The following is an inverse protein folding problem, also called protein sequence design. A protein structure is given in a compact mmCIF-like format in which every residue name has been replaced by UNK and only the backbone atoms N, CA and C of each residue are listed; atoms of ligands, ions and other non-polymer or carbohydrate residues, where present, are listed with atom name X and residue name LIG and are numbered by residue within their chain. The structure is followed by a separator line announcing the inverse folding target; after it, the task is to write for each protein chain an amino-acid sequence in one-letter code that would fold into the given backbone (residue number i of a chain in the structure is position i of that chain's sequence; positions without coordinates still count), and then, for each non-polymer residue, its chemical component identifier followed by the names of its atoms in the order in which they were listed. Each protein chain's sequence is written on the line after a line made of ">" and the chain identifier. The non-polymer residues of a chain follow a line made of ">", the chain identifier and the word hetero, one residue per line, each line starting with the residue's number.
data_IF_539124149793
#
_entry.id   IF_539124149793
#
_cell.length_a   1.000
_cell.length_b   1.000
_cell.length_c   1.000
_cell.angle_alpha   90.00
_cell.angle_beta   90.00
_cell.angle_gamma   90.00
#
_symmetry.space_group_name_H-M   'P 1'
#
loop_
_entity.id
_entity.type
_entity.pdbx_description
1 polymer ?
#
# COMPACT_ATOMS: atom_id res chain seq x y z
N UNK A 1 0.89 9.05 -11.36
CA UNK A 1 1.45 9.48 -12.98
C UNK A 1 1.51 8.18 -13.86
N UNK A 2 0.99 7.57 -14.94
CA UNK A 2 0.74 6.88 -16.13
C UNK A 2 1.72 6.54 -16.78
N UNK A 3 2.24 5.06 -16.62
CA UNK A 3 3.73 4.93 -17.35
C UNK A 3 3.57 4.83 -18.71
N UNK A 4 2.14 4.50 -19.31
CA UNK A 4 2.46 4.37 -20.40
C UNK A 4 2.59 5.14 -21.34
N UNK A 5 2.09 6.54 -21.16
CA UNK A 5 2.29 7.40 -21.91
C UNK A 5 3.77 7.60 -21.58
N UNK A 6 4.70 7.91 -20.79
CA UNK A 6 6.39 8.05 -20.98
C UNK A 6 6.55 6.70 -21.24
N UNK A 7 6.97 5.72 -20.75
CA UNK A 7 7.21 4.57 -21.67
C UNK A 7 7.48 4.73 -23.16
N UNK A 8 6.89 5.13 -23.99
CA UNK A 8 6.97 5.27 -25.63
C UNK A 8 7.77 6.64 -25.55
N UNK A 9 7.85 7.31 -24.76
CA UNK A 9 9.13 8.42 -25.34
C UNK A 9 10.37 8.28 -24.46
N UNK A 10 10.71 7.41 -23.56
CA UNK A 10 12.13 7.33 -22.32
C UNK A 10 12.99 6.45 -23.78
N UNK A 11 13.24 7.36 -25.11
CA UNK A 11 14.14 6.69 -26.35
C UNK A 11 15.38 6.64 -26.22
N UNK A 12 15.62 5.63 -26.09
CA UNK A 12 16.82 4.70 -26.37
C UNK A 12 17.11 3.31 -25.98
N UNK A 13 18.74 2.86 -25.81
CA UNK A 13 19.18 1.24 -26.05
C UNK A 13 17.95 0.48 -24.58
N UNK A 14 17.64 1.17 -24.06
CA UNK A 14 16.61 0.25 -23.25
C UNK A 14 15.40 -0.25 -23.47
N UNK A 15 15.06 0.48 -24.02
CA UNK A 15 13.97 0.44 -24.82
C UNK A 15 13.47 -0.63 -26.23
N UNK A 16 15.10 -1.13 -26.47
CA UNK A 16 15.34 -1.93 -27.40
C UNK A 16 15.86 -3.88 -26.63
N UNK A 17 16.10 -3.18 -25.82
CA UNK A 17 16.61 -4.16 -25.01
C UNK A 17 15.31 -4.72 -24.36
N UNK A 18 14.27 -4.13 -23.51
CA UNK A 18 13.11 -4.19 -23.50
C UNK A 18 12.34 -4.92 -24.21
N UNK A 19 12.27 -4.40 -25.15
CA UNK A 19 11.71 -5.09 -26.52
C UNK A 19 12.44 -6.83 -26.73
N UNK A 20 13.62 -6.70 -26.67
CA UNK A 20 14.39 -8.24 -27.18
C UNK A 20 13.73 -9.33 -25.91
N UNK A 21 13.98 -8.32 -24.61
CA UNK A 21 13.39 -9.24 -23.53
C UNK A 21 11.95 -9.78 -23.57
N UNK A 22 11.13 -8.91 -23.48
CA UNK A 22 9.79 -9.00 -23.80
C UNK A 22 9.24 -10.38 -24.92
N UNK A 23 9.94 -10.32 -26.14
CA UNK A 23 10.00 -11.06 -27.49
C UNK A 23 9.79 -12.59 -26.70
N UNK A 24 11.70 -12.68 -26.02
CA UNK A 24 11.78 -13.73 -25.19
C UNK A 24 10.67 -14.56 -23.94
N UNK A 25 10.55 -13.38 -23.12
CA UNK A 25 8.87 -13.90 -22.43
C UNK A 25 8.11 -14.45 -23.45
N UNK A 26 7.05 -13.64 -24.38
CA UNK A 26 6.52 -14.34 -25.61
C UNK A 26 6.86 -15.93 -25.94
N UNK A 27 7.67 -16.11 -25.46
CA UNK A 27 7.94 -17.66 -25.90
C UNK A 27 8.35 -18.45 -24.67
N UNK A 28 8.02 -18.26 -23.54
CA UNK A 28 7.97 -18.87 -22.47
C UNK A 28 9.35 -19.06 -21.27
N UNK A 29 10.10 -18.12 -21.96
CA UNK A 29 11.47 -18.13 -21.28
C UNK A 29 11.10 -17.04 -20.05
N UNK A 30 10.63 -17.83 -18.70
CA UNK A 30 10.30 -16.97 -17.88
C UNK A 30 11.53 -16.36 -16.79
N UNK A 31 12.76 -17.03 -16.91
CA UNK A 31 13.91 -17.11 -16.33
C UNK A 31 14.20 -15.21 -16.72
N UNK A 32 13.91 -14.55 -17.27
CA UNK A 32 14.51 -13.48 -17.98
C UNK A 32 13.25 -11.96 -17.16
N UNK A 33 12.17 -12.48 -16.37
CA UNK A 33 11.68 -11.91 -15.65
C UNK A 33 12.57 -10.56 -14.82
N UNK A 34 13.58 -11.48 -13.71
CA UNK A 34 14.61 -10.74 -13.26
C UNK A 34 15.30 -10.08 -14.17
N UNK A 35 15.59 -10.33 -15.64
CA UNK A 35 16.36 -9.56 -16.46
C UNK A 35 15.43 -8.38 -16.61
N UNK A 36 14.29 -8.18 -17.13
CA UNK A 36 13.37 -7.15 -17.24
C UNK A 36 13.24 -5.95 -16.08
N UNK A 37 13.15 -6.72 -15.08
CA UNK A 37 13.19 -6.10 -13.82
C UNK A 37 14.10 -4.96 -13.43
N UNK A 38 15.57 -5.98 -13.67
CA UNK A 38 16.63 -5.05 -14.02
C UNK A 38 16.93 -3.91 -14.94
N UNK A 39 16.48 -4.50 -16.23
CA UNK A 39 16.49 -3.24 -17.05
C UNK A 39 15.39 -1.92 -17.02
N UNK A 40 14.29 -2.29 -16.20
CA UNK A 40 13.42 -1.23 -15.96
C UNK A 40 14.08 -0.28 -15.05
N UNK A 41 14.80 -0.71 -14.13
CA UNK A 41 15.88 -0.09 -12.64
C UNK A 41 16.93 1.13 -13.79
N UNK A 42 17.32 1.16 -14.66
CA UNK A 42 18.20 1.80 -15.78
C UNK A 42 17.51 3.00 -16.45
N UNK A 43 16.26 2.91 -16.36
CA UNK A 43 15.79 4.42 -16.62
C UNK A 43 15.79 5.67 -16.27
N UNK A 44 16.44 6.09 -16.64
CA UNK A 44 16.71 8.00 -16.51
C UNK A 44 15.26 8.51 -16.36
N UNK A 45 14.94 9.31 -15.17
CA UNK A 45 13.78 10.39 -15.26
C UNK A 45 13.94 11.56 -16.56
N UNK A 46 13.19 11.54 -17.01
CA UNK A 46 12.70 12.59 -18.55
C UNK A 46 12.69 13.90 -18.18
N UNK A 47 13.02 15.23 -18.22
CA UNK A 47 12.99 16.22 -17.80
C UNK A 47 11.97 16.73 -17.70
N UNK A 48 10.91 16.50 -18.48
CA UNK A 48 9.51 16.80 -18.50
C UNK A 48 8.71 16.07 -17.19
N UNK A 49 9.26 14.81 -16.95
CA UNK A 49 8.35 14.31 -16.35
C UNK A 49 9.02 14.55 -14.46
N UNK A 50 9.98 14.87 -14.33
CA UNK A 50 10.64 15.50 -13.10
C UNK A 50 10.40 16.96 -13.09
N UNK A 51 9.94 17.61 -14.23
CA UNK A 51 9.13 19.20 -13.64
C UNK A 51 7.50 18.90 -13.16
N UNK A 52 6.79 17.93 -14.40
CA UNK A 52 5.87 17.80 -14.25
C UNK A 52 5.30 17.14 -12.47
N UNK A 53 6.00 16.28 -12.32
CA UNK A 53 6.05 15.62 -11.02
C UNK A 53 6.48 16.58 -9.85
N UNK A 54 7.30 17.36 -10.05
CA UNK A 54 7.63 18.64 -8.90
C UNK A 54 6.46 19.54 -8.48
N UNK A 55 6.23 19.86 -9.94
CA UNK A 55 4.86 20.86 -9.54
C UNK A 55 3.51 20.41 -9.23
N UNK A 56 2.98 19.41 -9.38
CA UNK A 56 2.43 18.67 -8.66
C UNK A 56 2.46 18.27 -7.36
N UNK A 57 3.43 17.46 -6.97
CA UNK A 57 3.96 17.72 -6.07
C UNK A 57 4.19 19.18 -4.70
N UNK A 58 4.32 20.02 -5.50
CA UNK A 58 4.13 21.18 -4.31
C UNK A 58 3.03 21.72 -4.51
N UNK A 59 1.86 21.65 -5.53
CA UNK A 59 0.59 22.16 -5.47
C UNK A 59 0.06 21.12 -4.84
N UNK A 60 0.40 20.25 -4.24
CA UNK A 60 -0.26 18.94 -3.24
C UNK A 60 0.22 19.49 -1.74
N UNK A 61 0.95 20.38 -1.75
CA UNK A 61 1.70 20.88 -0.86
C UNK A 61 2.62 19.66 0.49
N UNK A 62 3.08 18.70 -0.79
CA UNK A 62 4.24 17.99 -0.25
C UNK A 62 5.37 18.64 -0.30
N UNK A 63 6.63 18.12 0.10
CA UNK A 63 7.96 18.20 -0.44
C UNK A 63 8.75 17.02 -1.40
N UNK A 64 9.05 18.22 -1.80
CA UNK A 64 9.84 17.87 -3.34
C UNK A 64 11.26 17.07 -2.94
N UNK A 65 11.66 15.52 -2.85
CA UNK A 65 12.85 15.62 -2.54
C UNK A 65 14.09 16.06 -3.05
N UNK A 66 13.67 16.80 -4.31
CA UNK A 66 15.29 17.11 -5.05
C UNK A 66 15.66 18.19 -4.13
N UNK A 67 14.96 18.40 -3.86
CA UNK A 67 14.78 20.05 -2.90
C UNK A 67 15.70 19.29 -1.55
N UNK A 68 16.06 18.37 -0.78
CA UNK A 68 17.32 17.60 -0.12
C UNK A 68 18.39 17.35 -0.84
N UNK A 69 18.37 17.40 -1.99
CA UNK A 69 19.60 16.97 -3.09
C UNK A 69 19.69 16.16 -4.06
N UNK A 70 20.34 15.46 -4.78
CA UNK A 70 20.29 15.14 -6.04
C UNK A 70 20.32 13.28 -5.51
N UNK A 71 21.00 13.05 -4.37
CA UNK A 71 20.77 11.98 -3.62
C UNK A 71 19.27 11.54 -3.49
N UNK A 72 18.67 12.31 -2.85
CA UNK A 72 17.57 12.14 -2.40
C UNK A 72 16.32 12.12 -3.53
N UNK A 73 16.46 12.53 -4.11
CA UNK A 73 15.80 12.72 -5.67
C UNK A 73 16.10 11.31 -6.22
N UNK A 74 17.44 10.82 -6.39
CA UNK A 74 17.73 9.38 -6.80
C UNK A 74 16.87 8.38 -5.98
N UNK A 75 16.98 8.43 -4.86
CA UNK A 75 16.44 7.81 -4.00
C UNK A 75 14.60 7.48 -4.44
N UNK A 76 14.05 8.42 -4.47
CA UNK A 76 12.47 9.03 -5.08
C UNK A 76 12.55 8.21 -6.52
N UNK A 77 13.14 8.39 -7.33
CA UNK A 77 13.28 7.84 -8.89
C UNK A 77 13.63 6.32 -8.78
N UNK A 78 14.48 6.07 -7.88
CA UNK A 78 14.21 4.61 -7.25
C UNK A 78 13.01 3.49 -7.22
N UNK A 79 12.91 3.85 -5.90
CA UNK A 79 11.40 3.71 -6.00
C UNK A 79 10.24 3.69 -7.00
N UNK A 80 10.09 4.53 -7.67
CA UNK A 80 9.55 4.98 -9.04
C UNK A 80 9.61 3.61 -9.79
N UNK A 81 10.65 3.33 -10.12
CA UNK A 81 11.23 2.76 -11.32
C UNK A 81 10.76 0.98 -10.62
N UNK A 82 10.92 1.05 -9.45
CA UNK A 82 10.80 -0.24 -8.21
C UNK A 82 9.29 -0.50 -8.67
N UNK A 83 8.43 0.32 -8.11
CA UNK A 83 6.92 0.35 -8.54
C UNK A 83 6.59 -0.07 -10.23
N UNK A 84 7.23 0.52 -10.77
CA UNK A 84 7.12 0.30 -12.41
C UNK A 84 8.01 -1.35 -12.91
N UNK A 85 8.67 -1.94 -11.57
CA UNK A 85 9.58 -3.05 -12.24
C UNK A 85 8.82 -4.01 -11.87
N UNK A 86 8.08 -4.17 -10.82
CA UNK A 86 7.14 -4.86 -9.85
C UNK A 86 5.70 -5.44 -11.09
N UNK A 87 5.77 -4.82 -12.16
CA UNK A 87 4.54 -5.31 -13.08
C UNK A 87 5.38 -6.68 -13.51
N UNK A 88 6.74 -6.75 -13.10
CA UNK A 88 7.65 -8.32 -14.21
C UNK A 88 7.87 -8.90 -12.66
N UNK A 89 7.40 -8.90 -11.31
CA UNK A 89 7.77 -9.26 -10.31
C UNK A 89 6.96 -10.99 -11.33
N UNK A 90 7.17 -12.20 -10.70
CA UNK A 90 6.59 -13.39 -10.72
C UNK A 90 5.56 -13.69 -10.74
N UNK A 91 4.95 -13.12 -9.01
CA UNK A 91 3.89 -13.37 -8.31
C UNK A 91 2.77 -12.36 -9.75
N UNK A 92 2.65 -11.12 -10.27
CA UNK A 92 2.03 -10.39 -11.07
C UNK A 92 2.00 -10.83 -12.33
N UNK A 93 3.20 -11.38 -12.67
CA UNK A 93 3.27 -12.14 -14.19
C UNK A 93 2.61 -13.45 -14.27
N UNK A 94 2.71 -14.10 -13.18
CA UNK A 94 2.19 -15.73 -13.59
C UNK A 94 0.15 -15.48 -13.10
N UNK A 95 0.38 -14.25 -12.26
CA UNK A 95 -1.10 -13.89 -11.77
C UNK A 95 -2.33 -13.59 -12.72
N UNK A 96 -1.82 -12.54 -13.59
CA UNK A 96 -2.60 -11.80 -14.85
C UNK A 96 -2.36 -13.11 -16.21
N UNK A 97 -1.73 -13.97 -16.04
CA UNK A 97 -1.39 -14.90 -17.28
C UNK A 97 -3.12 -16.21 -16.60
N UNK A 98 -2.60 -16.38 -15.50
CA UNK A 98 -3.90 -17.42 -15.07
C UNK A 98 -5.31 -17.12 -15.44
N UNK A 99 -5.43 -15.62 -15.67
CA UNK A 99 -6.66 -14.84 -15.79
C UNK A 99 -6.89 -14.32 -17.24
N UNK A 100 -5.42 -14.72 -18.19
CA UNK A 100 -5.68 -14.29 -19.59
C UNK A 100 -5.88 -12.80 -19.50
N UNK A 101 -5.45 -11.81 -18.90
CA UNK A 101 -5.05 -10.44 -18.47
C UNK A 101 -3.60 -10.28 -19.82
N UNK A 102 -4.12 -9.64 -20.73
CA UNK A 102 -3.10 -8.81 -22.27
C UNK A 102 -1.75 -8.02 -20.63
N UNK A 103 -0.89 -8.65 -20.45
CA UNK A 103 0.22 -8.26 -19.86
C UNK A 103 0.72 -7.13 -20.42
N UNK A 104 0.73 -6.84 -21.71
CA UNK A 104 1.19 -5.55 -22.41
C UNK A 104 0.23 -4.42 -22.45
N UNK A 105 -1.00 -4.88 -22.66
CA UNK A 105 -2.14 -3.76 -21.76
C UNK A 105 -2.20 -3.13 -20.94
N UNK A 106 -1.55 -3.74 -19.80
CA UNK A 106 -1.55 -3.69 -18.57
C UNK A 106 -0.66 -2.15 -18.26
N UNK A 107 -1.81 -0.86 -17.71
CA UNK A 107 -1.00 0.12 -17.30
C UNK A 107 -0.56 0.21 -15.95
N UNK A 108 0.68 0.34 -15.58
CA UNK A 108 0.82 0.33 -14.35
C UNK A 108 0.89 2.18 -13.75
N UNK A 109 0.44 2.75 -12.90
CA UNK A 109 0.56 4.22 -12.30
C UNK A 109 1.36 4.26 -10.89
N UNK A 110 1.67 5.20 -10.35
CA UNK A 110 2.34 5.47 -9.35
C UNK A 110 1.76 6.36 -8.38
N UNK A 111 1.17 6.13 -7.33
CA UNK A 111 0.37 7.61 -6.82
C UNK A 111 1.74 7.79 -5.52
N UNK A 112 1.85 9.02 -5.62
CA UNK A 112 2.87 10.00 -4.46
C UNK A 112 2.20 10.10 -3.07
N UNK A 113 2.88 9.35 -2.07
CA UNK A 113 1.94 9.71 -0.68
C UNK A 113 2.66 10.11 0.41
N UNK A 114 2.51 10.88 1.35
CA UNK A 114 3.11 11.12 2.58
C UNK A 114 3.04 10.23 3.41
N UNK A 115 4.13 9.31 3.69
CA UNK A 115 3.93 8.65 5.12
C UNK A 115 3.80 9.10 6.41
N UNK A 116 3.11 8.43 6.85
CA UNK A 116 2.35 8.89 8.52
C UNK A 116 3.69 7.66 9.36
N UNK A 117 4.57 8.78 9.92
CA UNK A 117 4.89 8.14 10.69
C UNK A 117 4.17 7.78 12.42
N UNK A 118 3.37 6.44 12.19
CA UNK A 118 2.67 5.81 12.53
C UNK A 118 2.91 5.41 14.29
N UNK A 119 1.56 5.63 15.07
CA UNK A 119 1.97 4.78 16.52
C UNK A 119 0.84 3.48 16.40
N UNK A 120 -0.05 3.53 15.60
CA UNK A 120 -0.79 2.09 14.92
C UNK A 120 -1.33 2.02 13.56
N UNK A 121 -1.33 1.02 13.41
CA UNK A 121 -2.29 0.69 11.99
C UNK A 121 -3.22 -0.03 12.04
N UNK A 122 -4.13 0.37 11.57
CA UNK A 122 -5.25 -0.55 11.48
C UNK A 122 -5.87 -0.97 9.78
N UNK A 123 -7.14 -2.33 9.83
CA UNK A 123 -7.65 -2.89 8.74
C UNK A 123 -9.01 -2.90 9.25
N UNK A 124 -10.18 -2.60 8.23
CA UNK A 124 -11.69 -2.35 8.97
C UNK A 124 -12.25 -3.19 8.08
N UNK A 125 -12.95 -4.21 8.20
CA UNK A 125 -13.92 -4.69 7.20
C UNK A 125 -15.33 -3.84 8.00
N UNK A 126 -16.13 -3.50 7.17
CA UNK A 126 -17.59 -2.55 7.71
C UNK A 126 -18.81 -4.01 7.23
N UNK A 127 -18.40 -5.42 7.36
CA UNK A 127 -19.36 -6.09 6.86
C UNK A 127 -18.51 -7.26 7.61
N UNK A 128 -18.58 -7.77 8.61
CA UNK A 128 -17.65 -8.91 9.54
C UNK A 128 -17.05 -9.98 8.48
N UNK A 129 -15.87 -10.26 8.05
CA UNK A 129 -16.06 -11.21 7.08
C UNK A 129 -15.44 -12.66 7.58
N UNK A 130 -16.04 -12.96 9.07
CA UNK A 130 -15.98 -14.04 9.57
C UNK A 130 -17.40 -14.45 9.64
N UNK A 131 -18.52 -13.71 10.24
CA UNK A 131 -19.68 -14.04 10.28
C UNK A 131 -20.45 -13.72 9.16
N UNK A 132 -20.18 -12.58 8.57
CA UNK A 132 -20.92 -12.34 7.13
C UNK A 132 -22.19 -11.27 7.92
N UNK A 133 -21.81 -10.75 9.50
CA UNK A 133 -22.85 -9.97 9.74
C UNK A 133 -22.53 -8.64 9.45
N UNK A 134 -23.23 -8.31 8.47
CA UNK A 134 -23.33 -6.66 8.10
C UNK A 134 -23.98 -5.56 8.95
N UNK A 135 -24.54 -5.76 10.49
CA UNK A 135 -24.59 -4.84 11.19
C UNK A 135 -23.18 -4.34 12.22
N UNK A 136 -22.02 -5.46 11.52
CA UNK A 136 -20.94 -5.09 12.40
C UNK A 136 -20.13 -4.53 11.78
N UNK A 137 -18.88 -3.92 12.10
CA UNK A 137 -17.50 -4.00 12.03
C UNK A 137 -17.04 -4.72 12.59
N UNK A 138 -15.57 -5.45 11.85
CA UNK A 138 -14.73 -6.17 12.47
C UNK A 138 -13.39 -5.25 12.49
N UNK A 139 -12.00 -5.32 13.40
CA UNK A 139 -11.24 -4.71 12.67
C UNK A 139 -9.77 -5.06 13.32
N UNK A 140 -8.81 -4.93 12.54
CA UNK A 140 -7.63 -5.19 13.50
C UNK A 140 -6.76 -4.01 13.75
N UNK A 141 -5.68 -4.41 14.59
CA UNK A 141 -4.54 -3.25 15.06
C UNK A 141 -3.64 -3.63 15.13
N UNK A 142 -2.40 -3.10 14.61
CA UNK A 142 -0.93 -3.31 14.59
C UNK A 142 -0.51 -2.18 15.64
N UNK A 143 0.97 -2.48 15.78
CA UNK A 143 1.82 -1.08 16.60
C UNK A 143 2.89 -0.84 15.27
N UNK A 144 2.93 0.33 14.95
CA UNK A 144 3.82 0.66 14.33
C UNK A 144 2.97 0.24 12.27
N UNK A 145 3.69 0.61 11.23
CA UNK A 145 2.97 0.31 10.18
C UNK A 145 2.25 -0.98 10.00
N UNK A 146 1.05 -0.77 8.94
CA UNK A 146 0.19 -1.45 8.04
C UNK A 146 0.71 -2.73 7.75
N UNK A 147 1.92 -2.93 7.26
CA UNK A 147 2.72 -3.95 6.88
C UNK A 147 3.10 -5.25 7.18
N UNK A 148 3.11 -4.48 8.53
CA UNK A 148 3.02 -5.58 9.86
C UNK A 148 2.13 -6.92 9.96
N UNK A 149 0.69 -6.15 9.46
CA UNK A 149 -0.46 -6.63 9.24
C UNK A 149 -0.39 -7.75 8.12
N UNK A 150 -0.01 -6.83 6.77
CA UNK A 150 -0.30 -7.77 5.64
C UNK A 150 0.62 -8.57 5.49
N UNK A 151 2.06 -8.44 6.07
CA UNK A 151 2.99 -8.97 5.38
C UNK A 151 3.20 -10.41 6.81
N UNK A 152 4.07 -11.50 6.15
CA UNK A 152 4.24 -12.57 6.55
C UNK A 152 4.92 -12.48 7.97
N UNK A 153 4.67 -11.87 8.80
CA UNK A 153 5.38 -11.41 10.10
C UNK A 153 3.99 -12.69 11.32
N UNK A 154 5.08 -13.25 11.94
CA UNK A 154 4.29 -14.17 13.32
C UNK A 154 3.45 -13.47 14.57
N UNK A 155 2.57 -13.96 14.98
CA UNK A 155 1.88 -13.61 15.93
C UNK A 155 0.39 -13.02 15.69
N UNK A 156 -0.33 -12.24 16.30
CA UNK A 156 -1.80 -11.96 15.91
C UNK A 156 -1.35 -10.81 16.37
N UNK A 157 -2.26 -9.73 15.16
CA UNK A 157 -2.86 -8.25 15.41
C UNK A 157 -4.14 -8.38 16.91
N UNK A 158 -4.25 -7.12 16.95
CA UNK A 158 -5.07 -6.75 18.44
C UNK A 158 -6.61 -7.10 17.21
N UNK A 159 -7.43 -7.63 17.53
CA UNK A 159 -8.68 -7.78 16.94
C UNK A 159 -9.84 -7.42 17.86
N UNK A 160 -10.88 -6.71 17.23
CA UNK A 160 -12.12 -6.37 17.72
C UNK A 160 -12.97 -6.26 16.63
N UNK A 161 -14.81 -6.22 17.26
CA UNK A 161 -15.68 -6.29 16.88
C UNK A 161 -16.73 -4.86 17.62
N UNK A 162 -17.67 -4.34 16.33
CA UNK A 162 -18.03 -3.06 17.06
C UNK A 162 -19.44 -3.26 16.29
N UNK A 163 -20.48 -2.55 17.10
CA UNK A 163 -21.85 -2.81 15.97
C UNK A 163 -22.57 -1.28 15.53
N UNK A 164 -22.62 -1.30 14.43
CA UNK A 164 -22.78 -0.13 13.77
C UNK A 164 -23.93 0.64 14.55
N UNK A 165 -24.89 -0.02 15.03
CA UNK A 165 -25.80 0.78 15.95
C UNK A 165 -25.13 1.23 17.84
N UNK A 166 -24.15 0.57 17.96
CA UNK A 166 -23.05 1.42 18.76
C UNK A 166 -21.69 1.06 18.61
N UNK A 167 -21.27 2.61 18.07
CA UNK A 167 -20.20 2.82 17.33
C UNK A 167 -19.11 3.08 19.12
N UNK A 168 -20.13 3.39 20.39
CA UNK A 168 -18.86 3.61 21.07
C UNK A 168 -18.77 2.28 22.20
N UNK A 169 -19.00 1.13 21.94
CA UNK A 169 -19.19 -0.04 22.55
C UNK A 169 -18.28 -1.19 21.70
N UNK A 170 -16.36 -1.12 21.29
CA UNK A 170 -16.28 -1.97 20.76
C UNK A 170 -15.83 -2.95 21.60
N UNK A 171 -16.11 -4.50 21.07
CA UNK A 171 -15.76 -5.70 22.11
C UNK A 171 -14.66 -6.26 21.12
N UNK A 172 -13.29 -6.13 22.08
CA UNK A 172 -11.75 -6.74 21.81
C UNK A 172 -11.99 -8.60 21.46
N UNK A 173 -11.41 -9.10 20.84
CA UNK A 173 -11.35 -10.22 20.83
C UNK A 173 -10.04 -10.98 21.15
N UNK A 174 -9.14 -10.48 20.61
CA UNK A 174 -7.85 -10.74 21.01
C UNK A 174 -7.06 -9.58 21.07
N UNK A 175 -6.09 -9.47 21.53
CA UNK A 175 -4.51 -8.85 21.72
C UNK A 175 -3.39 -9.06 21.03
N UNK A 176 -2.94 -8.32 20.63
CA UNK A 176 -1.80 -8.25 19.71
C UNK A 176 -0.95 -9.10 20.80
N UNK A 177 -0.07 -10.04 19.56
CA UNK A 177 0.99 -10.59 20.37
C UNK A 177 2.11 -11.13 19.22
N UNK A 178 2.60 -9.85 18.29
CA UNK A 178 3.46 -10.00 17.30
C UNK A 178 4.67 -9.47 17.48
N UNK A 179 5.79 -9.54 17.88
CA UNK A 179 6.95 -9.23 18.14
C UNK A 179 7.75 -8.66 17.59
N UNK A 180 7.83 -8.25 16.59
CA UNK A 180 8.14 -7.06 15.73
C UNK A 180 7.04 -6.21 14.76
N UNK A 181 7.37 -5.08 15.26
CA UNK A 181 6.77 -3.97 14.41
C UNK A 181 7.64 -3.29 13.54
N UNK A 182 7.27 -2.40 12.46
CA UNK A 182 8.12 -2.05 11.47
C UNK A 182 7.73 -0.33 11.76
N UNK A 183 8.35 0.77 11.54
CA UNK A 183 7.95 2.14 11.94
C UNK A 183 9.13 2.78 10.90
N UNK A 184 8.80 3.71 10.35
CA UNK A 184 9.72 4.69 9.40
C UNK A 184 9.63 5.78 10.03
N UNK A 185 11.03 7.04 9.94
CA UNK A 185 10.33 8.73 9.59
C UNK A 185 9.73 8.89 8.99
N UNK A 186 9.04 10.21 8.87
CA UNK A 186 8.80 10.59 7.88
C UNK A 186 9.19 10.73 6.84
N UNK A 187 8.64 10.32 5.55
CA UNK A 187 9.22 9.99 4.40
C UNK A 187 7.70 10.00 3.33
N UNK A 188 8.12 9.32 1.66
CA UNK A 188 7.05 9.53 1.13
C UNK A 188 7.11 8.03 0.54
N UNK A 189 5.85 7.28 0.45
CA UNK A 189 5.68 6.21 -0.64
C UNK A 189 4.79 6.32 -1.76
N UNK A 190 5.62 5.68 -2.48
CA UNK A 190 5.51 5.37 -4.05
C UNK A 190 4.36 4.31 -4.50
N UNK A 191 2.87 4.00 -4.48
CA UNK A 191 2.02 3.04 -4.27
C UNK A 191 1.65 2.59 -6.22
N UNK A 192 1.59 0.98 -5.97
CA UNK A 192 1.11 0.73 -7.49
C UNK A 192 -0.54 1.14 -7.47
N UNK A 193 -0.68 1.63 -8.78
CA UNK A 193 -1.94 1.29 -9.31
C UNK A 193 -2.28 1.06 -10.65
N UNK A 194 -3.12 -0.11 -10.71
CA UNK A 194 -3.49 -0.67 -12.57
C UNK A 194 -4.23 -1.07 -12.58
N UNK A 195 -4.91 -0.86 -14.18
CA UNK A 195 -6.37 -0.89 -14.52
C UNK A 195 -6.21 -2.76 -14.71
N UNK A 196 -5.42 -3.19 -14.33
CA UNK A 196 -5.99 -4.51 -13.89
C UNK A 196 -6.04 -5.51 -12.42
N UNK A 197 -6.34 -4.18 -11.29
CA UNK A 197 -5.93 -4.69 -9.65
C UNK A 197 -7.13 -4.96 -9.44
N UNK A 198 -8.60 -4.21 -9.73
CA UNK A 198 -9.97 -4.43 -9.42
C UNK A 198 -10.70 -4.45 -10.58
N UNK A 199 -10.41 -6.06 -11.09
CA UNK A 199 -11.15 -6.64 -11.97
C UNK A 199 -12.51 -7.62 -11.91
N UNK A 200 -13.27 -7.53 -11.99
CA UNK A 200 -14.72 -8.79 -11.75
C UNK A 200 -13.84 -9.98 -12.17
N UNK A 201 -14.00 -10.59 -10.64
CA UNK A 201 -13.43 -11.87 -10.51
C UNK A 201 -11.61 -11.96 -10.42
N UNK A 202 -11.18 -10.78 -9.79
CA UNK A 202 -9.40 -11.27 -9.96
C UNK A 202 -9.46 -9.70 -8.79
N UNK A 203 -8.89 -10.03 -8.08
CA UNK A 203 -8.35 -9.47 -6.59
C UNK A 203 -6.86 -9.31 -6.94
N UNK A 204 -6.75 -8.36 -7.79
CA UNK A 204 -4.93 -7.95 -8.07
C UNK A 204 -4.88 -7.18 -7.27
N UNK A 205 -5.17 -6.70 -6.19
CA UNK A 205 -4.29 -5.90 -4.76
C UNK A 205 -2.99 -6.59 -3.94
N UNK A 206 -2.11 -5.70 -3.75
CA UNK A 206 -1.27 -6.33 -3.18
C UNK A 206 -0.42 -7.33 -4.54
N UNK A 207 -0.85 -7.17 -5.01
CA UNK A 207 0.07 -8.01 -6.17
C UNK A 207 1.50 -7.34 -6.93
N UNK A 208 0.95 -6.10 -6.75
CA UNK A 208 2.01 -5.14 -7.71
C UNK A 208 2.91 -4.29 -6.21
N UNK A 209 4.53 -3.89 -6.34
CA UNK A 209 5.31 -3.94 -4.69
C UNK A 209 4.80 -2.05 -4.83
N UNK A 210 3.63 -1.49 -3.16
CA UNK A 210 4.46 -0.05 -2.98
C UNK A 210 5.73 -0.10 -2.84
N UNK A 211 6.70 0.93 -2.61
CA UNK A 211 7.65 1.46 -2.64
C UNK A 211 7.96 3.07 -1.50
N UNK A 212 8.27 2.31 -0.09
CA UNK A 212 8.85 3.83 0.46
C UNK A 212 10.19 3.95 -0.30
N UNK A 213 10.44 5.33 0.19
CA UNK A 213 11.58 6.36 -0.08
C UNK A 213 12.72 5.55 0.89
N UNK A 214 12.33 5.77 2.04
CA UNK A 214 12.75 4.85 3.57
C UNK A 214 13.16 3.92 3.51
N UNK A 215 13.88 3.25 4.46
CA UNK A 215 13.79 2.09 4.77
C UNK A 215 13.46 1.55 6.36
N UNK A 216 11.89 0.53 6.72
CA UNK A 216 11.20 0.55 7.70
C UNK A 216 12.41 0.33 8.57
N UNK A 217 12.18 0.30 9.89
CA UNK A 217 13.04 -0.14 10.96
C UNK A 217 12.13 -1.40 11.77
N UNK A 218 12.62 -2.13 11.80
CA UNK A 218 12.24 -3.33 12.78
C UNK A 218 12.43 -3.41 14.16
N UNK A 219 11.61 -3.03 14.83
CA UNK A 219 11.45 -2.94 16.18
C UNK A 219 10.85 -4.50 16.87
N UNK A 220 11.36 -4.98 17.89
CA UNK A 220 10.93 -6.05 19.07
C UNK A 220 9.78 -4.62 19.67
N UNK A 221 8.64 -5.68 19.63
CA UNK A 221 7.58 -4.96 20.59
C UNK A 221 7.89 -5.30 21.92
N UNK A 222 7.58 -4.29 23.16
CA UNK A 222 7.15 -4.34 24.32
C UNK A 222 5.91 -3.96 24.56
N UNK A 223 5.13 -4.86 24.76
CA UNK A 223 3.63 -4.59 24.89
C UNK A 223 3.47 -3.96 26.93
N UNK A 224 4.04 -4.34 27.64
CA UNK A 224 3.69 -4.30 28.82
C UNK A 224 3.59 -2.43 28.96
N UNK A 225 4.26 -1.66 28.47
CA UNK A 225 3.91 -0.03 27.97
C UNK A 225 3.21 0.23 27.11
N UNK A 226 2.61 -0.57 26.49
CA UNK A 226 1.91 -0.05 24.82
C UNK A 226 0.63 0.14 25.21
N UNK A 227 -0.07 1.35 25.30
CA UNK A 227 -0.93 1.88 25.90
C UNK A 227 -2.26 1.76 25.23
N UNK A 228 -2.49 1.41 24.26
CA UNK A 228 -3.48 0.57 23.40
C UNK A 228 -3.66 -1.05 24.31
N UNK A 229 -2.84 -1.75 25.18
CA UNK A 229 -2.76 -2.83 25.94
C UNK A 229 -3.14 -2.42 27.46
N UNK A 230 -2.26 -1.37 27.69
CA UNK A 230 -2.47 -0.89 29.61
C UNK A 230 -3.51 0.07 29.49
N UNK A 231 -3.53 1.17 28.94
CA UNK A 231 -4.26 1.69 29.15
C UNK A 231 -6.20 1.61 28.64
N UNK A 232 -7.23 1.02 29.43
CA UNK A 232 -8.15 0.76 29.01
C UNK A 232 -9.36 2.09 28.32
N UNK A 233 -9.15 2.70 28.62
CA UNK A 233 -9.86 4.37 28.50
C UNK A 233 -9.21 4.66 26.84
N UNK A 234 -7.84 4.66 27.00
CA UNK A 234 -7.21 4.93 25.54
C UNK A 234 -7.52 4.42 24.65
N UNK A 235 -7.62 2.38 24.73
CA UNK A 235 -8.07 1.64 23.88
C UNK A 235 -9.47 2.02 23.29
N UNK A 236 -10.26 2.22 24.38
CA UNK A 236 -11.33 2.10 24.12
C UNK A 236 -11.57 3.27 23.54
N UNK A 237 -11.25 4.55 23.74
CA UNK A 237 -11.38 5.62 22.65
C UNK A 237 -10.73 5.56 21.31
N UNK A 238 -9.50 4.77 20.77
CA UNK A 238 -9.05 4.43 19.72
C UNK A 238 -10.06 3.64 19.12
N UNK A 239 -10.39 2.47 19.52
CA UNK A 239 -11.46 1.35 19.05
C UNK A 239 -12.68 1.86 18.83
N UNK A 240 -13.08 3.01 18.94
CA UNK A 240 -14.49 3.70 18.60
C UNK A 240 -13.90 4.78 17.70
N UNK A 241 -12.88 5.16 17.67
CA UNK A 241 -12.83 5.94 16.64
C UNK A 241 -12.36 5.46 15.27
N UNK A 242 -12.19 3.83 15.31
CA UNK A 242 -11.67 3.37 14.16
C UNK A 242 -13.03 3.10 13.56
N UNK A 243 -13.84 2.61 14.68
CA UNK A 243 -14.68 1.96 14.15
C UNK A 243 -16.13 3.06 13.32
N UNK A 244 -16.11 4.37 14.12
CA UNK A 244 -16.72 5.61 13.69
C UNK A 244 -16.36 6.04 12.20
N UNK A 245 -14.51 5.83 11.76
CA UNK A 245 -14.39 6.17 10.60
C UNK A 245 -14.94 5.20 9.71
N UNK A 246 -14.69 3.84 9.89
CA UNK A 246 -15.06 2.55 9.03
C UNK A 246 -17.11 2.83 8.46
N UNK A 247 -17.60 3.21 9.92
CA UNK A 247 -18.90 3.66 9.65
C UNK A 247 -19.06 4.29 8.89
N UNK A 248 -18.77 6.20 8.88
CA UNK A 248 -19.02 7.24 7.66
C UNK A 248 -18.64 6.69 6.71
N UNK A 249 -17.05 5.84 6.35
CA UNK A 249 -16.55 5.62 4.90
C UNK A 249 -18.07 4.65 4.47
N UNK A 250 -18.09 3.94 4.96
CA UNK A 250 -19.35 2.97 4.24
C UNK A 250 -20.78 3.65 3.83
N UNK A 251 -21.05 4.61 4.81
CA UNK A 251 -22.38 5.80 4.53
C UNK A 251 -22.09 6.48 3.35
N UNK A 252 -20.72 6.84 2.82
CA UNK A 252 -20.67 7.74 2.17
C UNK A 252 -20.82 7.10 0.84
N UNK A 253 -20.43 5.67 0.57
CA UNK A 253 -19.63 5.01 -0.61
C UNK A 253 -21.48 3.92 -0.55
N UNK A 254 -21.62 3.78 0.18
CA UNK A 254 -23.12 3.45 0.06
C UNK A 254 -22.84 1.50 -0.06
N UNK A 255 -22.02 0.98 -0.09
CA UNK A 255 -21.59 -0.16 -0.19
C UNK A 255 -20.57 -0.68 1.12
N UNK A 256 -20.49 -2.14 1.83
CA UNK A 256 -18.78 -2.52 2.24
C UNK A 256 -17.95 -2.21 1.84
N UNK A 257 -16.88 -2.08 2.95
CA UNK A 257 -15.54 -0.79 2.84
C UNK A 257 -14.68 -2.17 2.96
N UNK A 258 -13.46 -2.30 2.82
CA UNK A 258 -12.52 -2.49 3.14
C UNK A 258 -11.37 -1.65 2.65
N UNK A 259 -11.08 -0.86 4.20
CA UNK A 259 -10.47 0.30 4.78
C UNK A 259 -9.04 0.16 5.76
N UNK A 260 -7.62 0.60 5.17
CA UNK A 260 -6.64 0.50 5.78
C UNK A 260 -6.51 1.98 6.14
N UNK A 261 -5.77 2.47 7.41
CA UNK A 261 -5.73 3.45 8.37
C UNK A 261 -4.47 3.28 9.04
N UNK A 262 -4.08 4.56 9.85
CA UNK A 262 -3.48 4.73 10.89
C UNK A 262 -3.42 5.33 11.80
N UNK A 263 -3.10 5.23 13.00
CA UNK A 263 -3.52 6.24 14.23
C UNK A 263 -1.95 7.18 14.29
N UNK A 264 -2.45 8.47 14.69
CA UNK A 264 -1.21 9.04 14.97
C UNK A 264 -1.55 10.03 15.90
N UNK A 265 -0.88 10.00 17.36
CA UNK A 265 -1.30 11.35 18.82
C UNK A 265 -2.62 10.79 18.05
N UNK A 266 -3.14 9.88 18.76
CA UNK A 266 -4.87 9.60 19.23
C UNK A 266 -5.97 10.30 17.85
N UNK A 267 -5.19 10.19 16.58
CA UNK A 267 -6.12 10.90 15.53
C UNK A 267 -5.71 9.44 14.32
N UNK A 268 -7.15 9.71 13.74
CA UNK A 268 -7.07 8.51 12.52
C UNK A 268 -7.61 9.48 11.31
N UNK A 269 -5.90 8.60 10.37
CA UNK A 269 -5.85 8.99 8.82
C UNK A 269 -5.92 7.63 8.33
N UNK A 270 -6.89 7.70 7.16
CA UNK A 270 -7.43 6.68 6.59
C UNK A 270 -6.54 6.77 5.05
N UNK A 271 -5.73 5.77 4.58
CA UNK A 271 -4.23 5.58 3.45
C UNK A 271 -5.37 5.09 2.49
N UNK A 272 -6.52 4.03 2.42
CA UNK A 272 -6.90 3.37 1.70
C UNK A 272 -8.20 2.96 1.74
N UNK A 273 -9.14 2.80 0.81
CA UNK A 273 -10.91 2.55 0.86
C UNK A 273 -10.82 1.35 -0.36
N UNK A 274 -11.41 0.82 -0.30
CA UNK A 274 -11.91 -0.38 -1.71
C UNK A 274 -13.18 -0.94 -0.91
N UNK A 275 -14.46 -0.89 -2.04
CA UNK A 275 -15.40 -2.24 -1.63
C UNK A 275 -15.06 -3.68 -0.87
N UNK A 276 -15.60 -3.95 -0.07
CA UNK A 276 -15.52 -5.31 0.29
C UNK A 276 -16.18 -6.42 -1.01
N UNK A 277 -15.05 -7.10 -0.82
CA UNK A 277 -15.74 -8.61 -1.59
C UNK A 277 -15.45 -9.42 -0.98
#
# INVERSE_FOLDING_TARGET
>A
MRIQHHFKYMAGVIADTLHSLKQRLGREDFGILGQIRKTVLQLSAPPQLVQELKNEMKSARMPWPGDEGEQRWEQAWIAIKKVWASKWNERAYFSTRKVKLDHDGLCMAVLVQEIINADYAFVIHTTNPSSEDSTEIYAEVVKGLGETLVGAYPGSALSFVCKKMDLDSPKVLGYSSKPIGLFIKRSIIFLSDSNGEDLEGYAGAGLYDSVPMDEEEKVVLDYSTDSLIVDSKFRHSILSNIAKAGHAIEELYGSPQDIEGVVKDGKIFVVQTRPQM
#
